data_IF_367127260986
#
_entry.id   IF_367127260986
#
_cell.length_a   1.000
_cell.length_b   1.000
_cell.length_c   1.000
_cell.angle_alpha   90.00
_cell.angle_beta   90.00
_cell.angle_gamma   90.00
#
_symmetry.space_group_name_H-M   'P 1'
#
loop_
_entity.id
_entity.type
_entity.pdbx_description
1 polymer ?
#
# COMPACT_ATOMS: atom_id res chain seq x y z
N UNK A 1 -4.19 -25.97 -22.92
CA UNK A 1 -4.61 -26.39 -23.70
C UNK A 1 -6.10 -26.73 -24.74
N UNK A 2 -6.58 -27.22 -23.82
CA UNK A 2 -8.52 -27.25 -24.32
C UNK A 2 -9.04 -26.60 -24.97
N UNK A 3 -8.86 -24.80 -23.64
CA UNK A 3 -9.19 -23.76 -24.35
C UNK A 3 -8.63 -22.50 -25.21
N UNK A 4 -7.19 -22.95 -24.97
CA UNK A 4 -6.35 -22.43 -26.36
C UNK A 4 -6.83 -22.61 -27.76
N UNK A 5 -7.03 -23.72 -28.25
CA UNK A 5 -7.45 -23.93 -29.45
C UNK A 5 -8.80 -23.25 -30.19
N UNK A 6 -9.67 -23.01 -29.22
CA UNK A 6 -10.47 -21.70 -29.75
C UNK A 6 -10.11 -20.70 -29.96
N UNK A 7 -8.94 -20.22 -30.04
CA UNK A 7 -7.77 -18.75 -30.50
C UNK A 7 -7.93 -19.24 -31.58
N UNK A 8 -7.48 -20.44 -32.12
CA UNK A 8 -7.48 -20.89 -33.43
C UNK A 8 -8.51 -20.42 -34.59
N UNK A 9 -9.66 -20.46 -34.09
CA UNK A 9 -10.99 -20.08 -34.98
C UNK A 9 -11.34 -19.05 -34.72
N UNK A 10 -10.59 -17.79 -34.15
CA UNK A 10 -11.26 -16.48 -33.93
C UNK A 10 -9.80 -15.65 -34.57
N UNK A 11 -10.47 -14.30 -34.82
CA UNK A 11 -9.50 -13.21 -35.34
C UNK A 11 -9.07 -12.58 -34.01
N UNK A 12 -7.71 -12.64 -34.24
CA UNK A 12 -7.59 -11.61 -32.92
C UNK A 12 -5.62 -10.87 -33.21
N UNK A 13 -5.75 -9.62 -33.26
CA UNK A 13 -4.75 -8.68 -33.74
C UNK A 13 -4.73 -7.78 -32.87
N UNK A 14 -3.36 -7.25 -32.73
CA UNK A 14 -2.58 -6.40 -31.98
C UNK A 14 -1.42 -5.68 -32.48
N UNK A 15 -1.48 -4.11 -32.28
CA UNK A 15 -0.57 -3.63 -32.70
C UNK A 15 1.19 -3.89 -32.83
N UNK A 16 1.10 -4.32 -31.16
CA UNK A 16 2.64 -4.15 -30.84
C UNK A 16 2.58 -5.90 -30.08
N UNK A 17 1.59 -6.75 -30.29
CA UNK A 17 1.72 -8.23 -30.06
C UNK A 17 2.39 -9.01 -30.04
N UNK A 18 3.71 -8.60 -31.07
CA UNK A 18 4.70 -9.50 -31.16
C UNK A 18 5.92 -8.55 -30.70
N UNK A 19 5.79 -7.42 -30.28
CA UNK A 19 7.16 -6.57 -30.20
C UNK A 19 8.03 -7.09 -28.89
N UNK A 20 9.00 -7.35 -29.68
CA UNK A 20 10.33 -7.97 -29.10
C UNK A 20 10.98 -7.53 -27.77
N UNK A 21 10.90 -6.63 -27.67
CA UNK A 21 11.61 -6.09 -26.36
C UNK A 21 10.63 -6.37 -25.09
N UNK A 22 9.50 -6.32 -24.91
CA UNK A 22 8.96 -6.31 -24.05
C UNK A 22 8.83 -7.86 -23.54
N UNK A 23 8.74 -8.60 -24.99
CA UNK A 23 9.02 -9.93 -25.18
C UNK A 23 10.66 -10.61 -24.03
N UNK A 24 11.29 -9.81 -24.73
CA UNK A 24 12.74 -10.23 -23.84
C UNK A 24 12.35 -9.53 -22.64
N UNK A 25 12.32 -8.70 -21.94
CA UNK A 25 12.50 -7.90 -20.59
C UNK A 25 11.55 -8.80 -19.57
N UNK A 26 9.98 -9.51 -20.37
CA UNK A 26 9.17 -10.47 -19.99
C UNK A 26 10.23 -11.41 -19.36
N UNK A 27 10.84 -12.18 -20.57
CA UNK A 27 11.71 -13.85 -20.19
C UNK A 27 12.78 -13.49 -19.05
N UNK A 28 13.30 -12.17 -19.38
CA UNK A 28 14.83 -12.04 -18.27
C UNK A 28 13.83 -11.57 -17.05
N UNK A 29 12.59 -11.31 -17.34
CA UNK A 29 12.00 -10.65 -15.19
C UNK A 29 11.44 -11.98 -14.56
N UNK A 30 10.92 -12.80 -16.01
CA UNK A 30 10.59 -14.25 -14.85
C UNK A 30 11.59 -15.00 -14.56
N UNK A 31 12.80 -14.82 -15.71
CA UNK A 31 14.26 -15.79 -15.13
C UNK A 31 14.69 -15.21 -13.68
N UNK A 32 14.79 -13.91 -13.82
CA UNK A 32 15.17 -13.11 -12.19
C UNK A 32 14.59 -13.65 -11.12
N UNK A 33 13.15 -13.76 -11.21
CA UNK A 33 12.17 -13.55 -9.94
C UNK A 33 12.36 -15.20 -9.96
N UNK A 34 12.70 -16.20 -10.56
CA UNK A 34 12.94 -17.69 -10.49
C UNK A 34 14.57 -17.99 -9.34
N UNK A 35 15.20 -17.21 -10.47
CA UNK A 35 16.79 -17.68 -9.44
C UNK A 35 16.76 -16.66 -8.71
N UNK A 36 15.85 -15.68 -7.89
CA UNK A 36 16.69 -14.60 -7.16
C UNK A 36 15.12 -15.18 -5.85
N UNK A 37 14.31 -16.24 -6.18
CA UNK A 37 13.29 -16.33 -5.38
C UNK A 37 12.68 -14.88 -4.75
N UNK A 38 12.42 -14.32 -5.33
CA UNK A 38 11.70 -13.31 -5.44
C UNK A 38 9.83 -12.88 -4.76
N UNK A 39 9.57 -13.66 -5.13
CA UNK A 39 8.17 -14.12 -4.14
C UNK A 39 8.32 -14.51 -3.07
N UNK A 40 9.33 -15.59 -2.39
CA UNK A 40 9.11 -16.14 -1.20
C UNK A 40 9.70 -14.27 -0.05
N UNK A 41 10.57 -13.95 -1.09
CA UNK A 41 11.49 -12.41 -0.40
C UNK A 41 10.00 -11.79 -0.17
N UNK A 42 9.58 -11.27 -1.26
CA UNK A 42 8.44 -10.25 -0.62
C UNK A 42 7.38 -10.58 0.03
N UNK A 43 7.04 -11.48 -0.09
CA UNK A 43 5.83 -12.58 1.25
C UNK A 43 6.71 -12.43 2.36
N UNK A 44 7.80 -13.00 2.67
CA UNK A 44 8.13 -12.58 3.91
C UNK A 44 8.54 -11.13 4.45
N UNK A 45 9.23 -10.35 3.60
CA UNK A 45 9.33 -9.16 4.35
C UNK A 45 7.85 -8.49 4.14
N UNK A 46 7.05 -8.36 3.13
CA UNK A 46 5.69 -7.72 3.53
C UNK A 46 4.63 -7.97 4.56
N UNK A 47 4.97 -9.28 5.03
CA UNK A 47 4.18 -10.03 6.38
C UNK A 47 4.88 -9.18 7.81
N UNK A 48 6.24 -9.16 7.33
CA UNK A 48 6.74 -8.24 8.66
C UNK A 48 6.04 -7.13 8.55
N UNK A 49 6.49 -6.67 7.77
CA UNK A 49 5.67 -5.11 7.23
C UNK A 49 4.72 -4.70 7.90
N UNK A 50 3.49 -5.70 7.54
CA UNK A 50 1.96 -5.95 7.83
C UNK A 50 1.94 -6.22 9.41
N UNK A 51 2.55 -7.15 9.98
CA UNK A 51 2.29 -7.39 11.50
C UNK A 51 2.49 -6.57 12.27
N UNK A 52 3.90 -5.76 11.95
CA UNK A 52 4.69 -4.40 12.74
C UNK A 52 3.81 -3.42 12.61
N UNK A 53 3.14 -2.88 11.28
CA UNK A 53 2.56 -2.00 11.60
C UNK A 53 0.82 -2.01 12.23
N UNK A 54 0.29 -3.22 12.29
CA UNK A 54 -0.70 -3.89 13.14
C UNK A 54 -0.42 -3.46 14.51
N UNK A 55 1.00 -4.20 14.76
CA UNK A 55 1.49 -3.80 16.02
C UNK A 55 1.13 -2.36 16.95
N UNK A 56 1.85 -1.41 15.82
CA UNK A 56 1.90 -0.25 16.31
C UNK A 56 0.41 0.44 16.42
N UNK A 57 -0.45 0.07 15.68
CA UNK A 57 -1.75 0.46 15.88
C UNK A 57 -2.03 0.21 17.18
N UNK A 58 -2.08 -0.87 17.37
CA UNK A 58 -2.50 -1.66 18.71
C UNK A 58 -1.86 -0.42 19.89
N UNK A 59 -0.37 -0.40 19.63
CA UNK A 59 0.16 0.27 20.46
C UNK A 59 -0.45 1.64 20.92
N UNK A 60 -1.08 2.25 19.92
CA UNK A 60 -1.38 3.46 20.16
C UNK A 60 -2.95 3.93 20.16
N UNK A 61 -3.93 2.60 20.20
CA UNK A 61 -5.14 2.57 20.43
C UNK A 61 -5.81 2.64 18.84
N UNK A 62 -5.47 2.70 18.08
CA UNK A 62 -5.78 2.61 17.13
C UNK A 62 -6.09 1.72 16.36
N UNK A 63 -6.37 0.66 16.08
CA UNK A 63 -6.59 -0.95 15.95
C UNK A 63 -8.41 -1.01 15.75
N UNK A 64 -9.25 -0.35 16.56
CA UNK A 64 -10.47 -0.59 16.31
C UNK A 64 -11.23 -0.03 15.42
N UNK A 65 -10.41 1.34 14.49
CA UNK A 65 -10.47 1.95 13.36
C UNK A 65 -9.49 1.93 12.01
N UNK A 66 -8.16 1.71 12.27
CA UNK A 66 -7.22 1.73 11.07
C UNK A 66 -6.78 -0.01 11.08
N UNK A 67 -6.77 -0.31 10.12
CA UNK A 67 -6.43 -1.82 10.39
C UNK A 67 -5.24 -2.00 8.19
N UNK A 68 -4.42 -2.61 8.48
CA UNK A 68 -3.39 -2.90 7.18
C UNK A 68 -3.67 -4.92 6.96
N UNK A 69 -4.41 -4.71 6.14
CA UNK A 69 -5.02 -6.13 5.38
C UNK A 69 -4.72 -6.08 3.83
N UNK A 70 -5.12 -7.51 3.38
CA UNK A 70 -4.82 -7.78 2.25
C UNK A 70 -3.40 -9.14 2.25
N UNK A 71 -2.94 -9.07 1.10
CA UNK A 71 -1.87 -10.31 0.71
C UNK A 71 -0.34 -9.95 1.25
N UNK A 72 0.81 -10.20 1.76
CA UNK A 72 1.74 -9.32 2.16
C UNK A 72 2.57 -8.87 0.75
N UNK A 73 2.50 -9.26 0.10
CA UNK A 73 2.94 -8.68 -1.34
C UNK A 73 2.06 -7.06 -1.49
N UNK A 74 0.71 -7.52 -1.31
CA UNK A 74 -0.13 -5.99 -1.99
C UNK A 74 -0.78 -5.84 -0.45
N UNK A 75 -1.21 -5.12 0.01
CA UNK A 75 -1.89 -4.93 1.49
C UNK A 75 -2.37 -3.41 1.46
N UNK A 76 -3.71 -3.10 2.07
CA UNK A 76 -4.04 -1.86 2.48
C UNK A 76 -4.37 -1.27 3.59
N UNK A 77 -4.98 0.13 3.45
CA UNK A 77 -4.99 0.18 5.08
C UNK A 77 -6.84 0.44 5.03
N UNK A 78 -7.53 0.02 5.50
CA UNK A 78 -8.82 0.46 6.13
C UNK A 78 -9.25 1.11 7.04
N UNK A 79 -9.40 2.04 7.06
CA UNK A 79 -9.87 3.51 7.82
C UNK A 79 -11.35 4.07 8.27
N UNK A 80 -11.55 3.58 8.82
CA UNK A 80 -12.95 3.99 9.42
C UNK A 80 -12.92 5.07 9.95
N UNK A 81 -14.48 5.94 10.29
CA UNK A 81 -14.79 7.10 10.64
C UNK A 81 -14.41 6.65 12.18
N UNK A 82 -13.79 7.67 13.09
CA UNK A 82 -13.92 7.29 14.76
C UNK A 82 -13.56 8.83 15.16
N UNK A 83 -13.53 9.11 16.64
CA UNK A 83 -13.90 10.12 17.26
C UNK A 83 -14.31 11.44 16.86
N UNK A 84 -15.38 11.50 15.57
CA UNK A 84 -15.88 12.51 15.62
C UNK A 84 -15.53 13.11 13.76
N UNK A 85 -14.56 12.10 14.08
CA UNK A 85 -13.69 12.56 12.34
C UNK A 85 -14.34 11.12 11.63
N UNK A 86 -14.15 11.91 10.11
CA UNK A 86 -14.27 10.98 8.93
C UNK A 86 -13.09 10.09 8.38
N UNK A 87 -13.42 9.15 7.91
CA UNK A 87 -12.22 8.14 7.51
C UNK A 87 -11.07 9.42 6.47
N UNK A 88 -12.20 9.91 5.85
CA UNK A 88 -10.81 10.92 4.54
C UNK A 88 -10.17 11.95 5.44
N UNK A 89 -10.98 12.84 6.68
CA UNK A 89 -9.91 13.29 7.56
C UNK A 89 -8.67 12.65 8.21
N UNK A 90 -8.93 11.24 8.97
CA UNK A 90 -7.87 10.50 9.46
C UNK A 90 -7.01 10.20 8.02
N UNK A 91 -7.42 9.90 7.06
CA UNK A 91 -6.29 9.66 5.92
C UNK A 91 -5.96 10.86 5.47
N UNK A 92 -6.18 11.90 5.11
CA UNK A 92 -5.64 13.05 5.01
C UNK A 92 -4.37 13.33 5.86
N UNK A 93 -4.91 13.59 7.38
CA UNK A 93 -3.83 13.49 7.98
C UNK A 93 -2.47 12.83 8.01
N UNK A 94 -2.99 11.56 7.58
CA UNK A 94 -2.21 10.02 7.88
C UNK A 94 -1.26 10.22 6.65
N UNK A 95 -1.81 11.02 5.12
CA UNK A 95 -1.02 10.85 4.06
C UNK A 95 -0.08 11.88 4.00
N UNK A 96 -0.42 13.23 4.58
CA UNK A 96 0.15 14.33 4.89
C UNK A 96 1.36 14.14 5.60
N UNK A 97 1.22 13.50 6.64
CA UNK A 97 2.62 13.07 7.46
C UNK A 97 3.32 12.03 7.34
N UNK A 98 2.39 10.84 6.29
CA UNK A 98 3.81 9.80 6.04
C UNK A 98 4.68 10.52 4.73
N UNK A 99 4.04 11.69 4.01
CA UNK A 99 4.35 11.72 2.68
C UNK A 99 5.75 13.25 3.32
N UNK A 100 5.58 14.06 4.05
CA UNK A 100 6.53 14.68 4.83
C UNK A 100 7.53 13.97 5.74
N UNK A 101 7.29 12.85 6.08
CA UNK A 101 8.44 11.50 6.41
C UNK A 101 9.31 10.96 5.18
N UNK A 102 8.90 11.23 3.75
CA UNK A 102 9.78 11.10 2.99
C UNK A 102 9.27 9.77 2.25
N UNK A 103 7.94 9.45 2.95
CA UNK A 103 7.30 7.82 1.81
C UNK A 103 6.53 8.19 1.11
N UNK A 104 6.70 7.71 -0.26
CA UNK A 104 5.26 8.21 -1.20
C UNK A 104 4.92 7.23 -1.14
N UNK A 105 3.09 7.43 -0.53
CA UNK A 105 2.12 6.60 0.28
C UNK A 105 0.30 6.97 -0.40
N UNK A 106 -0.75 6.41 -0.13
CA UNK A 106 -1.51 6.43 -0.53
C UNK A 106 -2.97 5.51 -0.31
N UNK A 107 -2.47 4.78 0.97
CA UNK A 107 -3.34 4.18 1.42
C UNK A 107 -3.10 2.85 1.52
N UNK A 108 -1.91 2.20 0.60
CA UNK A 108 -1.64 0.77 0.23
C UNK A 108 0.16 0.55 0.14
N UNK A 109 0.65 -0.78 0.76
CA UNK A 109 1.62 -0.79 0.22
C UNK A 109 1.69 -1.97 -1.27
N UNK A 110 2.94 -1.55 -1.99
CA UNK A 110 2.86 -2.51 -3.57
C UNK A 110 4.28 -2.53 -2.81
N UNK A 111 4.81 -4.33 -2.45
CA UNK A 111 6.16 -4.58 -1.84
C UNK A 111 6.54 -4.85 -3.27
N UNK A 112 7.83 -4.57 -3.80
CA UNK A 112 9.01 -4.33 -4.60
C UNK A 112 9.99 -5.41 -3.81
N UNK A 113 10.73 -5.82 -5.05
CA UNK A 113 11.87 -6.81 -4.68
C UNK A 113 13.03 -5.97 -3.95
N UNK A 114 12.98 -4.52 -4.66
CA UNK A 114 14.09 -3.43 -4.08
C UNK A 114 13.74 -3.22 -3.17
N UNK A 115 12.81 -3.55 -2.38
CA UNK A 115 12.38 -2.91 -0.95
C UNK A 115 13.46 -4.17 0.39
N UNK A 116 14.09 -3.13 0.92
CA UNK A 116 14.79 -3.65 1.79
C UNK A 116 14.61 -4.06 3.33
N UNK A 117 14.86 -4.77 4.11
CA UNK A 117 14.48 -4.89 5.73
C UNK A 117 15.13 -3.50 6.48
N UNK A 118 15.81 -2.55 5.87
CA UNK A 118 15.95 -0.85 6.33
C UNK A 118 14.80 -0.12 6.05
N UNK A 119 14.15 0.06 4.57
CA UNK A 119 13.53 0.71 4.24
C UNK A 119 12.10 0.39 5.12
N UNK A 120 12.04 -0.87 5.27
CA UNK A 120 10.79 -1.46 5.50
C UNK A 120 10.52 -1.09 7.53
N UNK A 121 11.76 -0.75 7.76
CA UNK A 121 12.31 -0.04 9.35
C UNK A 121 12.46 1.25 9.33
N UNK A 122 12.79 1.61 8.25
CA UNK A 122 12.02 3.34 8.41
C UNK A 122 11.01 3.79 8.22
N UNK A 123 10.55 3.09 7.46
CA UNK A 123 8.99 3.29 7.51
C UNK A 123 7.93 2.76 8.58
N UNK A 124 8.71 1.95 9.24
CA UNK A 124 7.85 1.06 10.66
C UNK A 124 8.01 2.52 11.89
N UNK A 125 9.94 2.91 11.62
CA UNK A 125 10.08 4.27 12.78
C UNK A 125 8.72 5.36 12.42
N UNK A 126 8.70 5.72 11.16
CA UNK A 126 8.22 7.12 11.13
C UNK A 126 6.41 7.04 11.46
N UNK A 127 5.94 5.89 10.97
CA UNK A 127 4.48 5.48 11.43
C UNK A 127 4.37 5.20 12.99
N UNK A 128 5.55 4.31 13.70
CA UNK A 128 5.66 4.88 15.24
C UNK A 128 5.43 5.97 15.36
N UNK A 129 6.06 7.21 15.33
CA UNK A 129 5.87 8.75 15.26
C UNK A 129 4.39 8.84 14.89
N UNK A 130 4.33 8.81 13.74
CA UNK A 130 2.83 9.65 13.13
C UNK A 130 1.42 8.87 13.97
N UNK A 131 1.55 7.76 14.34
CA UNK A 131 0.59 6.85 15.25
C UNK A 131 0.39 7.34 16.76
N UNK A 132 1.67 7.77 16.96
CA UNK A 132 1.41 7.97 18.37
C UNK A 132 0.87 9.87 18.49
N UNK A 133 1.31 10.30 17.41
CA UNK A 133 0.84 11.85 17.67
C UNK A 133 -0.97 11.67 17.06
N UNK A 134 -0.69 10.65 16.04
CA UNK A 134 -2.42 10.70 16.05
C UNK A 134 -3.69 10.47 16.54
N UNK A 135 -3.17 9.44 17.48
CA UNK A 135 -3.59 9.07 18.98
C UNK A 135 -3.73 10.81 19.57
N UNK A 136 -3.30 10.96 19.64
CA UNK A 136 -3.20 11.94 20.95
C UNK A 136 -3.98 13.17 19.94
N UNK A 137 -3.46 13.62 18.77
CA UNK A 137 -4.94 14.53 18.47
C UNK A 137 -5.97 13.87 18.09
N UNK A 138 -6.24 13.34 18.06
CA UNK A 138 -8.01 12.80 18.15
C UNK A 138 -8.53 12.40 19.39
N UNK A 139 -7.84 12.73 20.46
CA UNK A 139 -8.43 12.29 21.87
C UNK A 139 -8.44 13.55 22.32
N UNK A 140 -7.73 14.51 21.61
CA UNK A 140 -7.80 16.32 22.09
C UNK A 140 -8.80 17.06 21.31
N UNK A 141 -9.41 16.40 20.07
CA UNK A 141 -10.05 16.92 19.24
C UNK A 141 -9.30 17.89 18.31
N UNK A 142 -7.81 17.96 18.36
CA UNK A 142 -7.31 19.21 17.26
C UNK A 142 -6.67 18.17 15.94
N UNK A 143 -7.17 17.20 15.50
CA UNK A 143 -6.63 16.74 13.72
C UNK A 143 -6.96 17.48 13.17
N UNK A 144 -7.80 18.07 12.97
CA UNK A 144 -8.19 19.32 11.79
C UNK A 144 -7.18 20.50 11.89
N UNK A 145 -6.68 20.99 13.14
CA UNK A 145 -5.98 22.18 12.91
C UNK A 145 -4.92 21.68 12.75
N UNK A 146 -4.41 20.33 12.77
CA UNK A 146 -2.96 20.26 12.40
C UNK A 146 -3.23 19.38 10.57
N UNK A 147 -3.84 19.72 9.44
CA UNK A 147 -4.03 18.98 8.34
C UNK A 147 -3.51 20.41 7.96
N UNK A 148 -2.68 20.48 7.17
CA UNK A 148 -2.53 21.35 6.23
C UNK A 148 -2.96 21.22 4.79
N UNK A 149 -3.56 21.94 3.98
CA UNK A 149 -4.29 21.99 3.05
C UNK A 149 -5.84 21.45 2.83
N UNK A 150 -5.82 21.39 1.79
CA UNK A 150 -7.41 20.65 1.31
C UNK A 150 -7.38 19.08 1.96
N UNK A 151 -8.73 18.36 1.95
CA UNK A 151 -8.95 17.13 2.31
C UNK A 151 -9.10 16.19 1.09
N UNK A 152 -8.56 15.25 1.55
CA UNK A 152 -9.01 14.42 0.04
C UNK A 152 -10.39 14.17 0.46
N UNK A 153 -10.40 13.83 -1.10
CA UNK A 153 -12.25 14.05 -1.49
C UNK A 153 -12.44 12.85 -2.39
N UNK A 154 -13.22 12.19 -2.26
CA UNK A 154 -13.86 11.19 -3.68
C UNK A 154 -14.05 11.67 -4.73
N UNK A 155 -12.81 10.93 -5.89
CA UNK A 155 -13.05 11.12 -6.97
C UNK A 155 -13.85 10.73 -7.97
N UNK A 156 -14.53 9.91 -7.55
CA UNK A 156 -16.12 9.26 -8.07
C UNK A 156 -17.30 9.73 -7.09
N UNK A 157 -17.64 10.85 -7.29
CA UNK A 157 -19.17 11.57 -6.93
C UNK A 157 -19.72 10.66 -7.69
N UNK A 158 -20.77 10.20 -7.06
CA UNK A 158 -22.23 9.40 -7.83
C UNK A 158 -23.10 10.67 -7.43
N UNK A 159 -23.20 11.11 -8.48
CA UNK A 159 -24.56 12.25 -9.04
C UNK A 159 -25.93 11.58 -8.69
#
# INVERSE_FOLDING_TARGET
RKYMRVVDKIFYSFTQGGETLSIAAAIATIREIERRKVIPYIWKLGKYLQDSSNKLLKKYSLDDFIQVKGKPCWQVFIINEAYGYSALEIKTYLQQEILQAGFLWYGQHNMSFSHTRKDVNNLLRAYNKIFGRLGKLLKEKKLKENIKGGLISDIFRVR
#
